data_IF_901132854128
#
_entry.id   IF_901132854128
#
_cell.length_a   1.000
_cell.length_b   1.000
_cell.length_c   1.000
_cell.angle_alpha   90.00
_cell.angle_beta   90.00
_cell.angle_gamma   90.00
#
_symmetry.space_group_name_H-M   'P 1'
#
loop_
_entity.id
_entity.type
_entity.pdbx_description
1 polymer ?
#
# COMPACT_ATOMS: atom_id res chain seq x y z
N UNK A 1 6.78 -24.10 7.34
CA UNK A 1 7.26 -22.93 8.29
C UNK A 1 6.14 -22.63 9.16
N UNK A 2 5.96 -22.24 10.48
CA UNK A 2 5.20 -21.83 11.20
C UNK A 2 4.45 -20.92 10.60
N UNK A 3 3.97 -19.85 11.19
CA UNK A 3 2.90 -18.49 10.82
C UNK A 3 4.28 -17.65 11.41
N UNK A 4 4.38 -17.66 12.43
CA UNK A 4 5.58 -16.82 13.55
C UNK A 4 6.29 -17.04 13.09
N UNK A 5 7.23 -18.14 12.54
CA UNK A 5 8.38 -18.02 11.45
C UNK A 5 8.55 -17.39 10.54
N UNK A 6 7.50 -17.61 9.47
CA UNK A 6 6.69 -16.74 7.99
C UNK A 6 6.96 -15.26 8.38
N UNK A 7 6.43 -14.67 9.40
CA UNK A 7 6.49 -13.42 10.10
C UNK A 7 7.64 -12.63 10.25
N UNK A 8 8.73 -13.72 11.17
CA UNK A 8 9.74 -13.32 10.95
C UNK A 8 10.63 -13.01 9.81
N UNK A 9 10.67 -13.84 9.36
CA UNK A 9 11.25 -13.62 7.58
C UNK A 9 11.19 -12.79 6.78
N UNK A 10 9.65 -12.53 7.28
CA UNK A 10 8.64 -11.27 6.34
C UNK A 10 9.94 -10.19 6.66
N UNK A 11 9.36 -9.93 7.81
CA UNK A 11 9.61 -8.87 8.89
C UNK A 11 12.03 -8.42 8.54
N UNK A 12 12.31 -9.07 8.21
CA UNK A 12 13.62 -9.08 8.56
C UNK A 12 14.18 -8.72 6.96
N UNK A 13 13.73 -9.86 6.52
CA UNK A 13 14.40 -9.20 4.86
C UNK A 13 13.62 -7.46 3.84
N UNK A 14 12.24 -7.41 4.91
CA UNK A 14 11.38 -6.11 4.07
C UNK A 14 12.17 -5.03 4.92
N UNK A 15 12.92 -5.43 5.98
CA UNK A 15 13.38 -4.29 6.69
C UNK A 15 14.89 -4.20 6.47
N UNK A 16 15.76 -4.92 5.43
CA UNK A 16 17.02 -4.84 4.75
C UNK A 16 16.86 -4.09 3.55
N UNK A 17 15.54 -4.24 3.23
CA UNK A 17 15.01 -3.43 1.70
C UNK A 17 14.49 -2.14 2.36
N UNK A 18 13.72 -2.29 3.10
CA UNK A 18 13.70 -0.18 3.62
C UNK A 18 15.18 0.20 3.80
N UNK A 19 15.62 -0.26 4.56
CA UNK A 19 17.08 0.66 4.46
C UNK A 19 17.65 0.71 3.50
N UNK A 20 17.74 -0.08 2.43
CA UNK A 20 18.41 0.05 0.93
C UNK A 20 17.45 1.05 0.26
N UNK A 21 15.94 1.23 0.67
CA UNK A 21 15.09 2.04 -0.33
C UNK A 21 15.23 3.78 0.20
N UNK A 22 15.90 3.59 2.05
CA UNK A 22 15.94 4.88 2.21
C UNK A 22 17.70 5.28 1.83
N UNK A 23 18.54 4.86 1.13
CA UNK A 23 19.77 5.26 0.62
C UNK A 23 19.63 5.32 -0.86
N UNK A 24 18.81 4.62 -1.39
CA UNK A 24 18.85 4.78 -2.98
C UNK A 24 17.15 4.52 -3.37
N UNK A 25 16.52 5.77 -3.13
CA UNK A 25 14.81 6.10 -2.85
C UNK A 25 14.54 5.73 -4.64
N UNK A 26 13.33 5.48 -4.74
CA UNK A 26 13.15 5.50 -5.87
C UNK A 26 12.35 6.83 -6.67
N UNK A 27 13.34 7.07 -7.89
CA UNK A 27 12.71 8.49 -8.60
C UNK A 27 11.77 8.38 -9.27
N UNK A 28 11.44 9.72 -9.49
CA UNK A 28 9.95 9.71 -10.59
C UNK A 28 9.02 10.52 -10.10
N UNK A 29 7.66 10.22 -10.74
CA UNK A 29 7.00 11.38 -10.32
C UNK A 29 5.99 10.26 -9.02
N UNK A 30 5.12 11.01 -8.65
CA UNK A 30 4.33 10.53 -7.34
C UNK A 30 3.21 10.01 -7.63
N UNK A 31 3.57 9.21 -8.58
CA UNK A 31 2.26 7.90 -9.33
C UNK A 31 2.18 6.72 -9.00
N UNK A 32 1.45 6.23 -9.04
CA UNK A 32 0.83 4.25 -9.20
C UNK A 32 2.36 3.38 -9.40
N UNK A 33 3.25 4.33 -10.45
CA UNK A 33 3.98 3.41 -10.79
C UNK A 33 4.93 3.23 -9.53
N UNK A 34 5.22 4.68 -9.02
CA UNK A 34 6.53 5.00 -7.93
C UNK A 34 6.06 3.93 -7.01
N UNK A 35 4.92 4.14 -6.40
CA UNK A 35 4.46 3.18 -5.30
C UNK A 35 4.76 1.43 -5.49
N UNK A 36 3.87 1.32 -6.86
CA UNK A 36 4.48 -0.21 -6.99
C UNK A 36 6.15 -0.47 -7.35
N UNK A 37 6.72 0.36 -7.75
CA UNK A 37 8.15 0.03 -7.54
C UNK A 37 8.56 0.13 -5.99
N UNK A 38 8.14 1.16 -5.49
CA UNK A 38 8.73 0.73 -3.73
C UNK A 38 8.25 -0.53 -3.20
N UNK A 39 6.73 -1.10 -3.70
CA UNK A 39 6.51 -2.10 -3.11
C UNK A 39 7.17 -3.27 -3.65
N UNK A 40 7.39 -3.42 -4.80
CA UNK A 40 8.18 -4.66 -5.76
C UNK A 40 9.50 -4.55 -5.13
N UNK A 41 10.14 -3.58 -4.77
CA UNK A 41 11.36 -3.49 -4.08
C UNK A 41 11.56 -4.11 -2.39
N UNK A 42 10.60 -3.88 -1.07
CA UNK A 42 10.24 -4.14 -0.47
C UNK A 42 9.93 -5.43 -0.40
N UNK A 43 9.54 -6.10 -1.27
CA UNK A 43 8.87 -7.29 -1.01
C UNK A 43 9.75 -8.05 -2.37
N UNK A 44 10.63 -7.62 -3.19
CA UNK A 44 11.72 -8.71 -4.24
C UNK A 44 11.89 -9.88 -3.69
N UNK A 45 12.64 -10.67 -2.26
CA UNK A 45 12.56 -11.40 -2.07
C UNK A 45 12.11 -12.33 -1.57
N UNK A 46 10.84 -12.14 -0.74
CA UNK A 46 9.96 -12.97 -0.54
C UNK A 46 9.22 -14.14 -1.45
N UNK A 47 9.59 -14.19 -2.48
CA UNK A 47 8.85 -15.52 -3.51
C UNK A 47 10.03 -16.40 -3.52
N UNK A 48 11.22 -16.12 -3.85
CA UNK A 48 12.63 -16.91 -3.31
C UNK A 48 12.42 -17.69 -2.23
N UNK A 49 11.89 -17.09 -1.01
CA UNK A 49 11.52 -17.60 0.38
C UNK A 49 10.70 -18.57 0.83
N UNK A 50 10.21 -18.93 -0.50
CA UNK A 50 8.65 -19.55 -0.58
C UNK A 50 7.37 -19.26 0.04
N UNK A 51 7.32 -17.52 -0.24
CA UNK A 51 5.95 -16.97 -0.49
C UNK A 51 5.59 -16.69 -1.68
N UNK A 52 5.08 -17.84 -2.12
CA UNK A 52 4.63 -18.73 -4.18
C UNK A 52 3.31 -17.11 -3.88
N UNK A 53 2.81 -17.16 -2.70
CA UNK A 53 1.54 -15.46 -3.05
C UNK A 53 1.90 -14.45 -3.11
N UNK A 54 2.90 -14.06 -2.99
CA UNK A 54 3.39 -12.87 -3.14
C UNK A 54 3.82 -12.29 -3.86
N UNK A 55 2.97 -11.32 -4.87
CA UNK A 55 3.58 -10.73 -6.22
C UNK A 55 3.96 -9.21 -6.45
N UNK A 56 5.10 -8.99 -5.90
CA UNK A 56 5.38 -8.05 -5.98
C UNK A 56 5.51 -6.76 -6.86
N UNK A 57 4.72 -5.61 -6.32
CA UNK A 57 4.72 -4.84 -7.70
C UNK A 57 3.61 -4.81 -8.33
N UNK A 58 2.40 -5.21 -7.81
CA UNK A 58 1.58 -6.09 -8.36
C UNK A 58 -0.05 -5.66 -7.83
N UNK A 59 -0.55 -5.15 -8.09
CA UNK A 59 -1.86 -4.73 -7.48
C UNK A 59 -2.79 -6.56 -7.52
N UNK A 60 -3.42 -6.18 -6.55
CA UNK A 60 -4.56 -7.56 -6.08
C UNK A 60 -5.24 -7.08 -7.50
N UNK A 61 -5.74 -8.86 -7.45
CA UNK A 61 -7.03 -8.87 -8.46
C UNK A 61 -8.21 -8.05 -8.56
N UNK A 62 -8.87 -7.72 -9.60
CA UNK A 62 -10.20 -7.05 -9.13
C UNK A 62 -11.49 -8.39 -8.24
N UNK A 63 -12.13 -7.70 -7.69
CA UNK A 63 -12.97 -8.17 -7.55
C UNK A 63 -14.17 -8.41 -8.22
N UNK A 64 -15.20 -8.99 -8.48
CA UNK A 64 -16.69 -9.13 -9.08
C UNK A 64 -17.10 -7.68 -8.86
N UNK A 65 -18.10 -7.62 -10.06
CA UNK A 65 -19.45 -6.52 -10.04
C UNK A 65 -20.17 -6.69 -9.00
N UNK A 66 -20.52 -5.48 -8.28
CA UNK A 66 -21.44 -5.03 -7.02
C UNK A 66 -20.33 -5.31 -5.86
N UNK A 67 -19.23 -5.96 -5.48
CA UNK A 67 -18.56 -6.02 -3.98
C UNK A 67 -17.70 -5.58 -4.15
N UNK A 68 -16.94 -4.92 -3.01
CA UNK A 68 -16.02 -4.36 -2.01
C UNK A 68 -14.79 -5.80 -1.77
N UNK A 69 -13.51 -5.45 -2.08
CA UNK A 69 -13.05 -6.65 -1.34
C UNK A 69 -12.71 -6.37 0.21
N UNK A 70 -13.36 -7.20 1.27
CA UNK A 70 -13.34 -7.33 2.40
C UNK A 70 -12.34 -7.55 3.07
N UNK A 71 -11.67 -7.46 4.29
CA UNK A 71 -10.45 -7.28 5.51
C UNK A 71 -11.44 -7.82 6.43
N UNK A 72 -11.04 -8.88 7.13
CA UNK A 72 -11.63 -9.48 8.32
C UNK A 72 -10.96 -9.60 9.31
N UNK A 73 -11.03 -8.46 10.51
CA UNK A 73 -10.48 -8.26 11.47
C UNK A 73 -10.66 -8.77 12.72
N UNK A 74 -10.07 -9.30 13.20
CA UNK A 74 -10.11 -9.56 15.38
C UNK A 74 -9.79 -8.38 15.48
N UNK A 75 -10.59 -7.73 16.46
CA UNK A 75 -9.71 -6.69 17.45
C UNK A 75 -9.40 -7.73 18.71
N UNK A 76 -8.18 -7.41 19.57
CA UNK A 76 -7.73 -8.48 20.45
C UNK A 76 -8.71 -7.87 21.95
N UNK A 77 -9.35 -7.05 21.70
CA UNK A 77 -10.09 -6.42 23.01
C UNK A 77 -11.52 -6.49 22.79
N UNK A 78 -12.37 -6.91 21.67
CA UNK A 78 -13.20 -7.12 21.54
C UNK A 78 -13.81 -7.92 20.50
N UNK A 79 -14.67 -8.69 21.30
CA UNK A 79 -15.29 -9.88 20.40
C UNK A 79 -16.70 -9.56 19.86
N UNK A 80 -16.09 -9.17 18.50
CA UNK A 80 -16.50 -8.95 17.64
C UNK A 80 -15.81 -8.62 15.91
N UNK A 81 -16.21 -9.51 15.06
CA UNK A 81 -16.00 -9.26 13.77
C UNK A 81 -15.96 -7.50 13.20
N UNK A 82 -14.91 -6.99 13.09
CA UNK A 82 -14.22 -5.94 12.24
C UNK A 82 -14.20 -6.38 10.55
N UNK A 83 -14.80 -5.63 9.28
CA UNK A 83 -14.53 -5.85 8.53
C UNK A 83 -13.98 -4.40 7.96
N UNK A 84 -13.38 -4.32 7.17
CA UNK A 84 -12.70 -3.24 6.16
C UNK A 84 -12.87 -3.32 5.41
N UNK A 85 -13.65 -2.57 4.07
CA UNK A 85 -13.54 -2.72 2.82
C UNK A 85 -12.70 -1.75 2.41
N UNK A 86 -11.98 -2.29 1.24
CA UNK A 86 -11.26 -1.70 0.45
C UNK A 86 -11.80 -1.71 -1.06
N UNK A 87 -11.64 -1.05 -2.44
CA UNK A 87 -11.77 -0.89 -3.33
C UNK A 87 -11.97 -1.82 -3.83
N UNK A 88 -12.48 -2.12 -5.19
CA UNK A 88 -12.66 -3.53 -6.00
C UNK A 88 -11.21 -3.59 -6.71
N UNK A 89 -10.52 -2.66 -6.90
CA UNK A 89 -9.12 -2.77 -8.09
C UNK A 89 -9.75 -2.99 -9.57
N UNK A 90 -11.18 -2.35 -10.03
CA UNK A 90 -11.46 -2.57 -11.36
C UNK A 90 -10.48 -0.87 -11.93
N UNK A 91 -10.81 -0.88 -13.21
CA UNK A 91 -10.36 0.30 -13.74
C UNK A 91 -10.73 1.21 -13.57
N UNK A 92 -12.47 1.06 -12.90
CA UNK A 92 -12.57 2.70 -12.20
C UNK A 92 -11.99 3.32 -10.68
N UNK A 93 -11.86 2.17 -10.20
CA UNK A 93 -10.95 1.99 -9.04
C UNK A 93 -9.47 2.73 -9.37
N UNK A 94 -8.69 1.79 -10.08
CA UNK A 94 -7.32 2.58 -10.66
C UNK A 94 -7.57 3.81 -11.30
N UNK A 95 -8.47 4.11 -12.22
CA UNK A 95 -8.41 5.49 -12.55
C UNK A 95 -8.07 6.88 -11.73
N UNK A 96 -9.64 6.50 -10.52
CA UNK A 96 -9.60 7.25 -9.35
C UNK A 96 -7.90 7.53 -8.38
N UNK A 97 -7.77 5.94 -8.16
CA UNK A 97 -6.21 6.58 -7.85
C UNK A 97 -4.89 7.26 -8.57
N UNK A 98 -5.20 7.05 -9.72
CA UNK A 98 -4.41 7.43 -10.64
C UNK A 98 -4.90 9.14 -10.97
N UNK A 99 -5.98 9.46 -10.86
CA UNK A 99 -6.12 11.21 -10.46
C UNK A 99 -5.59 11.49 -9.64
N UNK A 100 -6.33 10.74 -8.08
CA UNK A 100 -5.60 11.64 -6.40
C UNK A 100 -4.19 11.60 -6.42
N UNK A 101 -3.50 10.48 -7.11
CA UNK A 101 -2.04 10.89 -6.90
C UNK A 101 -1.29 11.76 -7.65
N UNK A 102 -2.34 12.15 -9.04
CA UNK A 102 -1.58 13.25 -9.82
C UNK A 102 -1.62 14.67 -8.77
N UNK A 103 -3.04 15.02 -8.16
CA UNK A 103 -3.05 15.81 -7.25
C UNK A 103 -2.45 16.26 -6.44
N UNK A 104 -1.82 15.24 -5.88
CA UNK A 104 -0.93 15.11 -4.16
C UNK A 104 0.16 16.20 -5.49
N UNK A 105 0.54 16.45 -6.29
CA UNK A 105 2.08 17.76 -6.35
C UNK A 105 2.76 17.84 -5.09
N UNK A 106 3.77 16.97 -5.32
CA UNK A 106 5.00 17.29 -4.16
C UNK A 106 5.22 18.83 -3.73
N UNK A 107 5.45 19.75 -4.88
CA UNK A 107 6.10 20.98 -5.21
C UNK A 107 4.61 21.63 -4.37
N UNK A 108 3.16 21.65 -4.88
CA UNK A 108 2.41 21.95 -4.14
C UNK A 108 2.33 21.94 -2.90
N UNK A 109 2.16 20.84 -1.93
CA UNK A 109 2.07 20.32 -0.44
C UNK A 109 3.53 21.11 0.47
N UNK A 110 4.33 21.14 -0.06
CA UNK A 110 5.17 21.70 0.62
C UNK A 110 5.68 23.03 1.29
N UNK A 111 4.18 23.93 -0.16
CA UNK A 111 4.50 25.34 0.09
C UNK A 111 3.42 25.40 1.31
N UNK A 112 2.54 24.67 1.70
CA UNK A 112 1.34 24.76 2.04
C UNK A 112 1.48 24.78 3.72
N UNK A 113 0.53 26.23 4.81
CA UNK A 113 0.97 25.64 6.06
C UNK A 113 0.82 24.38 6.70
N UNK A 114 1.62 24.16 7.98
CA UNK A 114 1.79 22.91 8.36
C UNK A 114 0.17 21.92 8.03
N UNK A 115 -0.97 22.93 9.15
CA UNK A 115 -2.46 22.58 9.41
C UNK A 115 -3.18 22.35 8.15
N UNK A 116 -2.72 22.93 7.03
CA UNK A 116 -3.48 22.49 5.52
C UNK A 116 -2.62 20.97 4.96
N UNK A 117 -1.22 21.18 5.25
CA UNK A 117 -0.57 20.47 4.85
C UNK A 117 -0.85 18.65 5.46
N UNK A 118 -1.47 18.83 6.80
CA UNK A 118 -1.61 17.54 7.79
C UNK A 118 -2.38 17.35 7.06
N UNK A 119 -3.56 17.89 6.87
CA UNK A 119 -5.37 17.89 6.43
C UNK A 119 -4.64 17.08 4.51
N UNK A 120 -4.39 17.78 4.17
CA UNK A 120 -4.11 17.39 2.77
C UNK A 120 -3.65 15.93 2.86
N UNK A 121 -2.25 15.54 3.30
CA UNK A 121 -1.88 14.01 4.00
C UNK A 121 -2.74 13.70 4.36
N UNK A 122 -3.73 13.73 5.16
CA UNK A 122 -4.54 12.82 5.86
C UNK A 122 -5.87 12.47 4.74
N UNK A 123 -6.00 13.26 3.74
CA UNK A 123 -7.01 13.11 3.08
C UNK A 123 -6.27 12.13 1.82
N UNK A 124 -5.40 12.11 1.39
CA UNK A 124 -4.25 11.73 0.13
C UNK A 124 -4.32 10.18 0.91
N UNK A 125 -3.68 10.20 2.28
CA UNK A 125 -3.49 8.30 2.76
C UNK A 125 -5.04 7.81 2.93
N UNK A 126 -6.37 8.97 3.51
CA UNK A 126 -7.57 8.11 3.54
C UNK A 126 -8.15 7.13 2.32
N UNK A 127 -7.71 8.11 1.14
CA UNK A 127 -7.87 7.73 -0.44
C UNK A 127 -7.50 6.69 -0.82
N UNK A 128 -5.84 6.77 -0.55
CA UNK A 128 -4.46 5.39 -0.63
C UNK A 128 -5.29 4.32 0.64
N UNK A 129 -5.97 4.50 1.19
CA UNK A 129 -6.20 3.49 2.16
C UNK A 129 -7.34 2.64 1.60
N UNK A 130 -8.36 3.47 1.47
CA UNK A 130 -9.84 2.64 0.45
C UNK A 130 -8.88 1.87 -1.00
N UNK A 131 -8.15 2.54 -1.04
CA UNK A 131 -7.68 2.17 -3.04
C UNK A 131 -7.51 0.66 -2.79
#
# INVERSE_FOLDING_TARGET
MTPEARHALERRHVFQRSVELLLTPVAGDFDAAHLREINRRLFQDLPALGFDDVTPGQYRPAVPDGLDWIKNRRLETVDAPSCVAYSRMDDIALARMDHMLAEARPATLSRLPLAEFARALGDLYAELDYA
#
